data_IF_383183228623
#
_entry.id   IF_383183228623
#
_cell.length_a   1.000
_cell.length_b   1.000
_cell.length_c   1.000
_cell.angle_alpha   90.00
_cell.angle_beta   90.00
_cell.angle_gamma   90.00
#
_symmetry.space_group_name_H-M   'P 1'
#
loop_
_entity.id
_entity.type
_entity.pdbx_description
1 polymer ?
#
# COMPACT_ATOMS: atom_id res chain seq x y z
N UNK A 1 -11.26 21.29 -5.63
CA UNK A 1 -11.66 19.96 -6.49
C UNK A 1 -10.49 19.02 -5.48
N UNK A 2 -10.49 17.78 -5.49
CA UNK A 2 -10.18 16.93 -4.11
C UNK A 2 -9.56 16.02 -5.72
N UNK A 3 -8.19 16.43 -5.70
CA UNK A 3 -7.07 15.03 -6.34
C UNK A 3 -6.23 14.44 -5.71
N UNK A 4 -6.75 13.01 -6.00
CA UNK A 4 -6.26 12.58 -4.98
C UNK A 4 -5.29 11.43 -5.48
N UNK A 5 -4.05 11.01 -5.08
CA UNK A 5 -3.01 9.68 -4.86
C UNK A 5 -3.51 8.84 -4.26
N UNK A 6 -3.56 7.91 -4.32
CA UNK A 6 -4.08 6.82 -3.14
C UNK A 6 -2.14 5.93 -3.57
N UNK A 7 -1.73 6.07 -2.45
CA UNK A 7 0.01 5.39 -2.32
C UNK A 7 -0.18 3.65 -1.61
N UNK A 8 -0.86 2.82 -2.45
CA UNK A 8 -0.69 1.92 -2.06
C UNK A 8 0.61 0.90 -1.98
N UNK A 9 0.74 0.16 -0.79
CA UNK A 9 1.88 -0.31 -0.47
C UNK A 9 1.50 -1.85 0.21
N UNK A 10 1.35 -2.37 1.45
CA UNK A 10 1.01 -3.88 1.68
C UNK A 10 -0.35 -4.08 2.29
N UNK A 11 -1.08 -3.20 1.60
CA UNK A 11 -2.72 -3.20 1.36
C UNK A 11 -3.22 -3.81 -0.22
N UNK A 12 -3.41 -4.39 -0.63
CA UNK A 12 -3.71 -4.53 -1.93
C UNK A 12 -5.15 -5.78 -1.84
N UNK A 13 -5.77 -4.78 -1.01
CA UNK A 13 -7.03 -5.53 -0.74
C UNK A 13 -8.37 -4.33 -1.23
N UNK A 14 -9.59 -4.73 -1.59
CA UNK A 14 -10.40 -4.29 -2.19
C UNK A 14 -11.53 -3.93 -0.48
N UNK A 15 -11.39 -5.30 0.26
CA UNK A 15 -12.00 -5.32 1.67
C UNK A 15 -11.71 -5.06 2.70
N UNK A 16 -12.57 -4.27 3.76
CA UNK A 16 -11.76 -3.32 4.80
C UNK A 16 -10.55 -2.93 4.57
N UNK A 17 -10.66 -2.32 3.62
CA UNK A 17 -9.98 -1.06 3.13
C UNK A 17 -10.14 0.34 3.39
N UNK A 18 -9.99 0.67 4.52
CA UNK A 18 -10.37 2.02 4.94
C UNK A 18 -9.30 3.45 4.07
N UNK A 19 -8.34 2.70 3.88
CA UNK A 19 -7.60 3.85 2.96
C UNK A 19 -8.28 3.99 2.12
N UNK A 20 -8.72 2.75 1.05
CA UNK A 20 -9.57 2.84 -0.34
C UNK A 20 -10.96 3.38 -0.54
N UNK A 21 -11.57 3.59 0.66
CA UNK A 21 -13.15 3.73 0.88
C UNK A 21 -12.86 5.72 1.32
N UNK A 22 -11.83 6.12 2.23
CA UNK A 22 -11.15 7.33 2.08
C UNK A 22 -11.06 8.21 0.77
N UNK A 23 -9.93 7.20 0.11
CA UNK A 23 -10.05 7.43 -1.50
C UNK A 23 -10.80 7.55 -2.27
N UNK A 24 -11.86 6.77 -2.09
CA UNK A 24 -13.05 6.95 -2.69
C UNK A 24 -14.03 8.24 -2.47
N UNK A 25 -14.13 9.05 -1.87
CA UNK A 25 -14.64 10.16 -1.87
C UNK A 25 -14.17 11.38 -2.16
N UNK A 26 -13.10 11.37 -3.29
CA UNK A 26 -12.52 11.84 -3.99
C UNK A 26 -13.20 12.13 -5.41
N UNK A 27 -12.70 13.50 -5.65
CA UNK A 27 -13.72 13.64 -7.28
C UNK A 27 -12.85 12.94 -8.35
N UNK A 28 -11.06 12.83 -8.56
CA UNK A 28 -10.56 12.16 -9.67
C UNK A 28 -9.49 11.19 -8.01
N UNK A 29 -9.00 9.97 -8.53
CA UNK A 29 -8.34 9.36 -8.13
C UNK A 29 -7.21 8.82 -8.74
N UNK A 30 -5.98 8.49 -8.58
CA UNK A 30 -5.07 7.59 -8.99
C UNK A 30 -3.97 7.04 -7.90
N UNK A 31 -4.75 5.48 -8.35
CA UNK A 31 -4.00 4.45 -7.00
C UNK A 31 -2.75 4.00 -7.85
N UNK A 32 -2.20 4.26 -6.83
CA UNK A 32 -0.10 4.03 -7.36
C UNK A 32 -0.19 2.85 -7.03
N UNK A 33 1.37 1.93 -7.70
CA UNK A 33 2.33 1.14 -6.58
C UNK A 33 3.84 1.24 -6.81
N UNK A 34 4.05 1.57 -6.06
CA UNK A 34 5.56 2.01 -6.50
C UNK A 34 6.98 0.75 -6.64
N UNK A 35 7.47 0.10 -7.34
CA UNK A 35 7.97 -1.14 -7.55
C UNK A 35 9.72 -0.08 -6.78
N UNK A 36 9.77 -0.27 -6.15
CA UNK A 36 11.07 0.40 -5.77
C UNK A 36 12.53 -0.49 -6.46
N UNK A 37 13.63 0.23 -6.72
CA UNK A 37 14.61 -0.34 -7.64
C UNK A 37 15.18 -0.36 -5.71
N UNK A 38 15.67 -0.07 -4.58
CA UNK A 38 16.45 -0.72 -3.63
C UNK A 38 15.59 -1.38 -3.24
N UNK A 39 14.71 -1.96 -3.58
CA UNK A 39 13.93 -3.72 -2.74
C UNK A 39 14.67 -4.65 -3.89
N UNK A 40 15.53 -4.53 -4.39
CA UNK A 40 16.24 -5.24 -5.28
C UNK A 40 17.61 -5.52 -5.58
N UNK A 41 18.45 -4.34 -5.01
CA UNK A 41 19.61 -4.04 -4.63
C UNK A 41 19.72 -4.85 -3.45
N UNK A 42 21.19 -5.17 -3.11
CA UNK A 42 22.04 -5.67 -2.43
C UNK A 42 22.49 -4.94 -1.28
N UNK A 43 21.62 -5.31 0.23
CA UNK A 43 22.11 -4.18 1.28
C UNK A 43 23.74 -4.79 1.70
N UNK A 44 23.66 -4.09 2.93
CA UNK A 44 25.03 -4.04 3.23
C UNK A 44 25.43 -5.51 3.79
N UNK A 45 24.57 -6.31 4.25
CA UNK A 45 24.53 -7.50 4.49
C UNK A 45 24.52 -8.56 3.16
N UNK A 46 24.50 -8.24 1.77
CA UNK A 46 24.34 -9.36 0.77
C UNK A 46 23.04 -9.55 0.28
N UNK A 47 22.23 -9.11 1.36
CA UNK A 47 20.51 -9.59 1.04
C UNK A 47 19.99 -8.62 0.00
N UNK A 48 18.96 -9.13 0.14
CA UNK A 48 17.81 -8.30 -1.05
C UNK A 48 16.84 -8.45 -0.07
N UNK A 49 16.17 -6.94 0.00
CA UNK A 49 15.35 -6.81 0.98
C UNK A 49 13.74 -7.43 0.15
N UNK A 50 13.56 -7.41 -1.14
CA UNK A 50 12.68 -8.60 -1.55
C UNK A 50 13.20 -9.80 -2.74
N UNK A 51 13.27 -10.66 -2.43
CA UNK A 51 13.88 -12.07 -3.51
C UNK A 51 12.62 -12.47 -4.39
N UNK A 52 13.44 -13.02 -5.14
CA UNK A 52 12.32 -13.26 -6.75
C UNK A 52 11.11 -13.98 -6.45
N UNK A 53 11.23 -15.33 -5.24
CA UNK A 53 9.82 -15.70 -5.29
C UNK A 53 8.55 -15.17 -4.21
N UNK A 54 9.07 -13.66 -3.51
CA UNK A 54 8.29 -12.80 -2.72
C UNK A 54 7.89 -11.62 -4.01
N UNK A 55 9.08 -11.52 -4.82
CA UNK A 55 8.32 -10.70 -6.30
C UNK A 55 7.17 -11.44 -7.01
N UNK A 56 7.86 -12.56 -7.39
CA UNK A 56 6.58 -13.66 -8.43
C UNK A 56 5.19 -13.22 -7.24
N UNK A 57 5.06 -13.57 -5.98
CA UNK A 57 4.09 -13.84 -5.15
C UNK A 57 3.56 -11.79 -5.41
N UNK A 58 4.25 -11.54 -4.81
CA UNK A 58 3.62 -10.10 -5.35
C UNK A 58 2.73 -9.31 -6.59
N UNK A 59 3.82 -10.11 -7.91
CA UNK A 59 2.91 -9.52 -8.93
C UNK A 59 1.97 -10.28 -9.21
N UNK A 60 1.71 -11.72 -8.34
CA UNK A 60 0.07 -11.88 -8.73
C UNK A 60 -0.45 -11.08 -8.04
N UNK A 61 -0.45 -10.88 -6.58
CA UNK A 61 -1.11 -9.80 -5.46
C UNK A 61 -1.73 -8.36 -6.54
N UNK A 62 -0.39 -7.96 -7.50
CA UNK A 62 -1.02 -6.51 -8.16
C UNK A 62 -1.87 -6.94 -8.98
N UNK A 63 -1.10 -7.73 -9.70
CA UNK A 63 -2.42 -8.46 -11.18
C UNK A 63 -3.87 -8.62 -10.65
N UNK A 64 -4.74 -9.51 -9.73
CA UNK A 64 -5.49 -9.58 -8.94
C UNK A 64 -6.13 -8.63 -8.16
N UNK A 65 -5.54 -7.58 -7.97
CA UNK A 65 -5.68 -6.01 -7.37
C UNK A 65 -6.38 -5.27 -8.35
N UNK A 66 -5.50 -5.23 -9.21
CA UNK A 66 -5.79 -4.32 -10.37
C UNK A 66 -7.24 -5.01 -11.44
N UNK A 67 -7.35 -6.36 -11.36
CA UNK A 67 -8.95 -6.70 -11.68
C UNK A 67 -9.69 -6.44 -11.10
N UNK A 68 -9.65 -6.41 -9.39
CA UNK A 68 -10.36 -5.92 -8.62
C UNK A 68 -11.02 -4.83 -8.67
N UNK A 69 -10.05 -4.05 -8.96
CA UNK A 69 -10.22 -2.16 -8.81
C UNK A 69 -10.49 -1.80 -10.63
N UNK A 70 -10.47 -2.82 -11.44
CA UNK A 70 -11.38 -2.34 -12.60
C UNK A 70 -12.89 -2.82 -13.23
N UNK A 71 -13.04 -3.36 -12.24
CA UNK A 71 -14.78 -3.83 -11.72
C UNK A 71 -14.77 -2.61 -10.90
N UNK A 72 -14.98 -1.62 -10.35
CA UNK A 72 -14.92 -0.65 -9.95
C UNK A 72 -14.36 1.03 -10.33
N UNK A 73 -14.32 0.58 -11.42
CA UNK A 73 -13.77 1.65 -12.50
C UNK A 73 -12.85 2.17 -12.31
N UNK A 74 -11.59 1.81 -11.96
CA UNK A 74 -10.67 2.28 -11.55
C UNK A 74 -9.28 1.32 -12.20
N UNK A 75 -7.85 1.84 -12.24
CA UNK A 75 -6.84 0.89 -12.62
C UNK A 75 -5.49 0.71 -11.95
N UNK A 76 -5.06 0.12 -11.62
CA UNK A 76 -3.94 0.03 -10.41
C UNK A 76 -2.60 0.70 -11.58
N UNK A 77 -2.23 1.95 -11.42
CA UNK A 77 -1.06 2.77 -12.12
C UNK A 77 0.65 2.22 -10.97
N UNK A 78 1.04 1.03 -11.45
CA UNK A 78 2.05 0.41 -11.86
C UNK A 78 3.41 1.33 -12.12
N UNK A 79 3.94 2.02 -11.56
CA UNK A 79 5.69 2.59 -11.23
C UNK A 79 6.87 1.90 -11.24
N UNK A 80 7.80 1.57 -11.55
CA UNK A 80 9.06 1.56 -11.27
C UNK A 80 10.19 2.67 -11.62
N UNK A 81 11.27 2.66 -10.26
CA UNK A 81 11.33 3.67 -9.84
C UNK A 81 11.84 4.35 -8.20
N UNK A 82 12.69 5.27 -8.14
CA UNK A 82 13.05 5.62 -6.74
C UNK A 82 11.43 5.99 -6.30
N UNK A 83 10.80 5.66 -5.01
CA UNK A 83 9.75 6.17 -4.29
C UNK A 83 9.38 7.64 -4.05
N UNK A 84 10.25 8.28 -3.25
CA UNK A 84 10.02 9.56 -3.01
C UNK A 84 10.44 10.28 -4.21
N UNK A 85 11.10 10.29 -5.29
CA UNK A 85 11.14 10.86 -6.57
C UNK A 85 10.09 10.62 -7.53
N UNK A 86 9.45 9.55 -7.57
CA UNK A 86 8.29 9.16 -8.18
C UNK A 86 6.87 9.63 -7.80
N UNK A 87 6.93 9.65 -6.55
CA UNK A 87 5.41 10.41 -5.59
C UNK A 87 5.82 11.46 -6.07
N UNK A 88 6.75 12.75 -5.64
CA UNK A 88 7.05 14.09 -6.00
C UNK A 88 6.36 14.42 -7.66
N UNK A 89 6.84 13.38 -8.66
CA UNK A 89 6.49 13.62 -10.08
C UNK A 89 4.99 13.79 -10.38
N UNK A 90 4.51 12.68 -9.62
CA UNK A 90 3.30 12.51 -9.46
C UNK A 90 2.11 13.26 -9.49
N UNK A 91 2.52 13.71 -7.83
CA UNK A 91 1.97 14.71 -6.88
C UNK A 91 1.87 16.25 -8.07
N UNK A 92 3.06 16.33 -8.72
CA UNK A 92 3.54 17.72 -9.25
C UNK A 92 2.39 17.32 -10.73
N UNK A 93 2.54 16.47 -11.80
CA UNK A 93 2.22 16.52 -12.77
C UNK A 93 0.67 16.50 -12.99
N UNK A 94 -0.14 15.90 -11.67
CA UNK A 94 -1.38 15.62 -11.38
C UNK A 94 -1.81 16.29 -10.86
N UNK A 95 -1.17 17.25 -10.24
CA UNK A 95 -1.57 18.84 -9.13
C UNK A 95 -2.55 17.59 -8.51
N UNK A 96 -1.93 16.87 -7.66
CA UNK A 96 -2.56 15.69 -6.41
C UNK A 96 -2.34 16.96 -5.16
N UNK A 97 -3.88 17.19 -4.78
CA UNK A 97 -3.81 17.85 -3.39
C UNK A 97 -4.03 17.19 -2.22
N UNK A 98 -3.92 15.98 -2.15
CA UNK A 98 -4.08 14.78 -0.78
C UNK A 98 -3.57 13.32 -1.69
N UNK A 99 -2.53 13.33 -0.94
CA UNK A 99 -2.46 11.72 -0.63
C UNK A 99 -2.79 10.82 0.29
N UNK A 100 -3.01 9.72 -0.01
CA UNK A 100 -3.57 8.55 1.02
C UNK A 100 -2.84 7.33 1.06
N UNK A 101 -2.19 7.35 2.44
CA UNK A 101 -1.53 5.94 2.19
C UNK A 101 -1.87 5.12 4.00
N UNK A 102 -1.77 3.58 4.11
CA UNK A 102 -1.60 3.18 4.99
C UNK A 102 -0.16 3.79 5.80
N UNK A 103 -1.35 3.72 7.13
CA UNK A 103 0.35 4.08 8.09
C UNK A 103 0.92 2.61 8.76
N UNK A 104 2.19 2.82 8.72
CA UNK A 104 3.09 1.40 9.10
C UNK A 104 3.82 1.84 10.25
N UNK A 105 4.22 1.29 10.77
CA UNK A 105 5.43 1.25 12.16
C UNK A 105 7.17 1.56 11.39
N UNK A 106 6.84 1.40 10.80
CA UNK A 106 8.25 1.04 10.11
C UNK A 106 9.37 1.93 9.89
N UNK A 107 10.61 2.45 10.24
CA UNK A 107 11.31 3.12 9.80
C UNK A 107 11.65 3.74 8.82
N UNK A 108 11.78 3.04 7.60
CA UNK A 108 11.49 3.45 6.37
C UNK A 108 10.71 4.28 5.33
N UNK A 109 9.31 3.55 5.75
CA UNK A 109 8.38 3.89 5.40
C UNK A 109 7.92 5.35 5.77
N UNK A 110 8.23 5.47 6.97
CA UNK A 110 7.84 6.67 7.97
C UNK A 110 8.74 8.08 7.55
N UNK A 111 10.10 7.61 7.31
CA UNK A 111 11.08 8.80 6.47
C UNK A 111 10.69 8.56 5.33
N UNK A 112 10.13 8.06 4.18
CA UNK A 112 9.55 8.77 3.08
C UNK A 112 8.69 9.77 2.99
N UNK A 113 7.45 9.02 3.89
CA UNK A 113 6.57 10.02 4.70
C UNK A 113 6.55 11.61 4.94
N UNK A 114 7.79 11.44 6.05
CA UNK A 114 8.40 13.02 6.43
C UNK A 114 9.03 13.60 5.01
N UNK A 115 10.08 12.80 3.99
CA UNK A 115 10.53 13.66 3.22
C UNK A 115 9.53 13.98 1.96
N UNK A 116 8.30 12.75 1.96
CA UNK A 116 7.51 13.81 1.26
C UNK A 116 6.97 14.74 1.58
N UNK A 117 6.50 15.11 2.88
CA UNK A 117 5.87 16.27 3.50
C UNK A 117 6.84 17.16 3.11
N UNK A 118 8.62 17.25 3.30
CA UNK A 118 9.16 18.23 3.67
C UNK A 118 9.44 18.81 2.33
N UNK A 119 9.21 18.38 1.08
CA UNK A 119 9.28 18.64 -0.76
C UNK A 119 8.38 18.82 -1.12
N UNK A 120 6.99 18.52 -0.18
CA UNK A 120 5.91 18.78 -0.96
C UNK A 120 4.91 19.42 0.40
N UNK A 121 5.30 20.70 0.87
CA UNK A 121 4.22 20.88 2.25
C UNK A 121 3.04 21.56 2.18
N UNK A 122 2.52 21.66 1.22
CA UNK A 122 1.05 21.56 0.61
C UNK A 122 0.21 21.01 0.36
N UNK A 123 0.62 19.57 0.43
CA UNK A 123 0.43 18.36 -0.02
C UNK A 123 -0.38 17.79 1.69
N UNK A 124 -1.72 17.44 1.74
CA UNK A 124 -2.22 16.76 2.49
C UNK A 124 -1.91 14.99 2.48
N UNK A 125 -1.06 14.63 3.27
CA UNK A 125 -1.00 13.93 3.56
C UNK A 125 -1.60 12.71 4.84
N UNK A 126 -2.74 11.56 4.47
CA UNK A 126 -3.41 11.09 5.28
C UNK A 126 -2.86 9.40 5.39
N UNK A 127 -2.27 9.71 6.47
CA UNK A 127 -2.01 8.22 6.95
C UNK A 127 -2.99 7.27 7.63
N UNK A 128 -3.55 6.33 7.17
CA UNK A 128 -4.53 5.55 7.37
C UNK A 128 -4.31 4.66 8.10
N UNK A 129 -4.52 4.54 9.72
CA UNK A 129 -4.42 3.11 10.59
C UNK A 129 -5.10 2.14 10.51
N UNK A 130 -4.80 1.09 9.57
CA UNK A 130 -5.66 -0.18 9.11
C UNK A 130 -4.51 -0.97 8.82
N UNK A 131 -3.43 -1.33 9.70
CA UNK A 131 -2.38 -2.57 9.77
C UNK A 131 -2.83 -3.33 10.98
N UNK A 132 -3.54 -3.03 11.68
CA UNK A 132 -3.29 -3.82 12.98
C UNK A 132 -4.98 -3.89 13.32
N UNK A 133 -5.50 -4.96 13.83
CA UNK A 133 -6.85 -5.28 14.54
C UNK A 133 -7.11 -4.62 14.88
N UNK A 134 -6.41 -4.07 16.16
CA UNK A 134 -6.31 -2.70 17.17
C UNK A 134 -5.98 -1.91 16.66
N UNK A 135 -6.90 -0.60 16.36
CA UNK A 135 -5.94 0.67 15.85
C UNK A 135 -5.72 1.73 17.07
N UNK A 136 -4.60 2.09 17.11
CA UNK A 136 -3.85 3.21 18.31
C UNK A 136 -4.87 3.61 19.21
N UNK A 137 -6.51 3.86 18.64
CA UNK A 137 -7.39 4.26 18.72
C UNK A 137 -8.23 3.81 19.94
N UNK A 138 -8.32 2.17 19.82
CA UNK A 138 -8.50 1.29 20.59
C UNK A 138 -7.69 0.64 21.97
N UNK A 139 -6.95 0.99 21.61
CA UNK A 139 -6.15 0.65 23.23
C UNK A 139 -6.32 1.17 24.19
N UNK A 140 -6.33 0.46 25.27
CA UNK A 140 -6.82 0.78 26.59
C UNK A 140 -5.64 1.41 27.32
N UNK A 141 -5.01 1.68 26.62
CA UNK A 141 -3.52 2.73 26.96
C UNK A 141 -2.84 3.26 26.30
N UNK A 142 -2.11 4.49 26.40
CA UNK A 142 -0.90 5.17 25.35
C UNK A 142 0.50 3.76 25.15
N UNK A 143 0.77 4.38 24.23
CA UNK A 143 1.75 3.44 23.64
C UNK A 143 3.29 3.32 24.82
N UNK A 144 3.55 4.23 25.45
CA UNK A 144 4.03 4.29 26.42
C UNK A 144 3.88 3.97 27.36
N UNK A 145 3.30 3.11 27.82
CA UNK A 145 2.36 2.21 28.62
C UNK A 145 2.44 0.48 27.90
N UNK A 146 2.61 -0.05 26.63
CA UNK A 146 2.64 -0.79 26.06
C UNK A 146 3.45 -2.09 26.62
N UNK A 147 2.59 -3.01 27.31
CA UNK A 147 2.82 -4.19 28.10
C UNK A 147 4.29 -4.82 27.35
N UNK A 148 4.61 -5.30 28.62
CA UNK A 148 6.46 -5.65 27.93
C UNK A 148 6.15 -7.19 27.30
N UNK A 149 5.11 -7.74 27.65
CA UNK A 149 5.43 -9.49 27.38
C UNK A 149 3.67 -9.21 26.54
N UNK A 150 3.40 -9.98 25.49
CA UNK A 150 2.44 -10.73 24.81
C UNK A 150 0.97 -10.65 26.06
N UNK A 151 1.42 -11.74 26.83
CA UNK A 151 0.50 -12.25 27.95
C UNK A 151 0.06 -11.28 28.76
N UNK A 152 0.67 -10.42 28.78
CA UNK A 152 -0.30 -8.95 29.67
C UNK A 152 -1.02 -7.97 28.48
N UNK A 153 -0.12 -8.10 27.40
CA UNK A 153 -0.70 -7.42 26.88
C UNK A 153 -2.52 -8.18 25.98
N UNK A 154 -2.35 -9.42 25.47
CA UNK A 154 -3.39 -10.33 25.45
C UNK A 154 -4.35 -9.66 26.49
N UNK A 155 -4.11 -10.17 27.71
CA UNK A 155 -5.20 -9.96 29.22
C UNK A 155 -5.41 -8.36 28.59
N UNK A 156 -5.05 -7.33 28.62
CA UNK A 156 -5.41 -5.92 28.17
C UNK A 156 -6.19 -6.15 27.45
N UNK A 157 -6.40 -6.24 26.53
CA UNK A 157 -6.81 -6.47 24.60
C UNK A 157 -8.22 -7.32 24.69
N UNK A 158 -8.37 -8.24 26.00
CA UNK A 158 -9.61 -9.34 26.02
C UNK A 158 -10.81 -8.77 26.13
N UNK A 159 -11.05 -7.62 26.34
CA UNK A 159 -12.37 -7.14 26.85
C UNK A 159 -12.54 -5.54 25.66
N UNK A 160 -11.33 -5.37 25.11
CA UNK A 160 -11.31 -4.49 23.78
C UNK A 160 -12.28 -4.91 22.76
N UNK A 161 -13.04 -4.34 22.24
CA UNK A 161 -14.01 -4.26 20.93
C UNK A 161 -13.93 -4.24 20.01
N UNK A 162 -13.69 -5.35 18.99
CA UNK A 162 -12.82 -5.16 17.85
C UNK A 162 -13.46 -4.25 16.59
N UNK A 163 -13.28 -3.44 15.82
CA UNK A 163 -14.24 -2.63 14.98
C UNK A 163 -14.55 -3.55 13.64
N UNK A 164 -16.00 -2.87 13.66
CA UNK A 164 -16.74 -3.37 12.71
C UNK A 164 -15.71 -3.13 11.33
N UNK A 165 -15.53 -4.43 10.00
CA UNK A 165 -14.85 -3.87 9.10
C UNK A 165 -15.81 -2.61 8.58
N UNK A 166 -14.56 -2.00 7.53
CA UNK A 166 -14.96 -0.64 6.92
C UNK A 166 -15.90 -0.99 5.44
N UNK A 167 -17.29 -1.04 4.84
CA UNK A 167 -17.94 -0.82 3.92
C UNK A 167 -17.15 -1.54 3.02
N UNK A 168 -17.40 -2.34 1.72
CA UNK A 168 -16.69 -2.47 0.50
C UNK A 168 -17.70 -1.16 -0.28
N UNK A 169 -16.63 -0.92 -1.11
CA UNK A 169 -16.45 -0.27 -1.92
C UNK A 169 -17.03 -0.31 -2.91
N UNK A 170 -18.23 0.58 -3.85
CA UNK A 170 -19.16 -0.09 -4.83
C UNK A 170 -18.80 0.76 -6.14
N UNK A 171 -18.08 1.90 -6.22
CA UNK A 171 -17.34 2.65 -7.19
C UNK A 171 -16.44 3.31 -7.04
N UNK A 172 -15.73 3.60 -7.48
CA UNK A 172 -14.04 4.54 -7.62
C UNK A 172 -14.59 5.49 -8.01
N UNK A 173 -13.94 7.00 -8.29
CA UNK A 173 -13.56 8.07 -8.91
C UNK A 173 -13.09 7.78 -10.22
N UNK A 174 -13.63 8.62 -10.75
CA UNK A 174 -12.89 9.17 -12.21
C UNK A 174 -11.22 8.58 -12.25
N UNK A 175 -10.55 8.26 -12.86
CA UNK A 175 -8.74 8.47 -13.05
C UNK A 175 -8.99 10.31 -13.91
N UNK A 176 -7.70 10.56 -14.06
CA UNK A 176 -7.10 11.56 -14.16
C UNK A 176 -7.45 11.64 -16.16
N UNK A 177 -7.90 12.71 -16.78
CA UNK A 177 -8.10 12.76 -18.17
C UNK A 177 -6.65 12.26 -18.90
N UNK A 178 -5.52 12.42 -18.72
CA UNK A 178 -3.90 12.47 -18.87
C UNK A 178 -2.74 11.87 -18.46
N UNK A 179 -3.71 10.35 -17.70
CA UNK A 179 -2.56 9.52 -17.23
C UNK A 179 -1.73 8.74 -18.35
N UNK A 180 -0.41 8.83 -18.62
CA UNK A 180 0.50 8.28 -19.37
C UNK A 180 0.14 6.77 -19.31
N UNK A 181 0.29 6.25 -20.34
CA UNK A 181 0.20 4.92 -20.94
C UNK A 181 1.17 4.00 -19.68
N UNK A 182 0.37 3.32 -19.18
CA UNK A 182 0.67 2.41 -18.09
C UNK A 182 2.57 1.60 -18.45
N UNK A 183 3.20 1.56 -17.41
CA UNK A 183 4.65 1.41 -17.76
C UNK A 183 5.05 0.37 -18.62
N UNK A 184 4.88 0.70 -20.09
CA UNK A 184 5.45 -0.73 -20.98
C UNK A 184 6.66 -1.02 -20.88
N UNK A 185 7.55 -0.68 -20.03
CA UNK A 185 8.98 -0.89 -19.67
C UNK A 185 8.84 -1.50 -18.83
N UNK A 186 9.46 -3.32 -18.30
CA UNK A 186 9.55 -3.78 -17.51
C UNK A 186 11.18 -3.15 -17.14
N UNK A 187 12.15 -2.80 -16.20
CA UNK A 187 13.32 -2.76 -15.85
C UNK A 187 14.30 -3.81 -15.94
N UNK A 188 15.28 -3.35 -16.13
CA UNK A 188 16.33 -4.57 -16.41
C UNK A 188 16.68 -4.89 -15.73
N UNK A 189 17.12 -4.12 -14.06
CA UNK A 189 17.08 -4.42 -12.84
C UNK A 189 16.34 -5.48 -12.19
N UNK A 190 14.63 -5.67 -12.43
CA UNK A 190 13.98 -6.65 -12.47
C UNK A 190 14.54 -8.07 -12.30
N UNK A 191 14.66 -8.97 -11.58
CA UNK A 191 14.69 -10.57 -11.95
C UNK A 191 13.93 -10.83 -13.31
N UNK A 192 14.82 -11.65 -14.10
CA UNK A 192 13.71 -13.03 -14.73
C UNK A 192 13.25 -13.75 -14.13
N UNK A 193 12.08 -13.91 -13.86
CA UNK A 193 11.39 -14.68 -12.94
C UNK A 193 10.82 -15.87 -14.09
N UNK A 194 11.74 -17.06 -14.36
CA UNK A 194 10.93 -17.91 -14.71
C UNK A 194 9.93 -18.81 -13.84
N UNK A 195 8.56 -18.63 -14.89
CA UNK A 195 7.44 -19.19 -14.09
C UNK A 195 8.41 -20.61 -13.16
N UNK A 196 7.90 -20.63 -12.17
CA UNK A 196 7.80 -21.69 -11.54
C UNK A 196 6.46 -22.02 -11.58
N UNK A 197 6.06 -23.13 -12.01
CA UNK A 197 4.70 -23.92 -11.78
C UNK A 197 4.45 -23.84 -10.05
N UNK A 198 3.26 -23.51 -9.77
CA UNK A 198 2.99 -23.76 -8.40
C UNK A 198 2.95 -25.40 -8.07
N UNK A 199 3.62 -25.46 -7.38
CA UNK A 199 3.51 -27.09 -6.71
C UNK A 199 1.51 -27.32 -6.87
N UNK A 200 1.27 -28.38 -7.88
CA UNK A 200 -0.14 -28.18 -7.59
C UNK A 200 -0.28 -29.12 -6.09
N UNK A 201 -1.32 -28.26 -4.96
CA UNK A 201 -1.74 -29.09 -3.97
C UNK A 201 -2.33 -30.67 -3.95
N UNK A 202 -2.37 -31.11 -3.11
CA UNK A 202 -3.30 -32.42 -2.96
C UNK A 202 -4.46 -32.41 -2.05
N UNK A 203 -5.36 -33.05 -2.80
CA UNK A 203 -6.86 -33.11 -2.19
C UNK A 203 -6.57 -33.74 -0.41
N UNK A 204 -6.68 -32.73 0.52
CA UNK A 204 -6.23 -33.33 1.74
C UNK A 204 -7.80 -34.54 2.18
N UNK A 205 -7.54 -35.56 1.91
CA UNK A 205 -8.76 -37.06 2.29
C UNK A 205 -9.58 -36.88 3.52
N UNK A 206 -9.15 -35.79 4.69
CA UNK A 206 -9.27 -35.80 5.99
C UNK A 206 -8.21 -37.06 7.05
#
# INVERSE_FOLDING_TARGET
MKRTLYWLNKDLRINDNAALNLASKSEHLLCVYIVDKQCFEANNFQSKPLGDIRWQFLQGCLDDFNESLSKLGQELYIVYGDTLSTLTRLCENYQITDVITTKFPGTYENRLITQLNERLPELNINQVDQFTLFTKNALPFELEQLPVSYSKFRKKMAEVSISKPVPSVQSLPSMFDTLPAPTRFKPEWLPSVSAVKAKQGFEFEG
#
